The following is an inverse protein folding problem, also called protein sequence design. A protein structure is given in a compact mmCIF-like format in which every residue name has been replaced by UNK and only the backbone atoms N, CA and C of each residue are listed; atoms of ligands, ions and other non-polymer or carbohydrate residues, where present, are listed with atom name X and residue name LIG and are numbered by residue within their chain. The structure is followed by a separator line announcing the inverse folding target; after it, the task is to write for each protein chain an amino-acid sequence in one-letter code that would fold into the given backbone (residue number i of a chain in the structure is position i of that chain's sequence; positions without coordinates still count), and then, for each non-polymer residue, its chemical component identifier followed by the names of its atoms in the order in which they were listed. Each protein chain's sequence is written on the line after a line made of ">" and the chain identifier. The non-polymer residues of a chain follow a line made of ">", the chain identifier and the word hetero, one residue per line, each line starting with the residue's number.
data_IF_239500045096
#
_entry.id   IF_239500045096
#
_cell.length_a   1.000
_cell.length_b   1.000
_cell.length_c   1.000
_cell.angle_alpha   90.00
_cell.angle_beta   90.00
_cell.angle_gamma   90.00
#
_symmetry.space_group_name_H-M   'P 1'
#
loop_
_entity.id
_entity.type
_entity.pdbx_description
1 polymer ?
#
# COMPACT_ATOMS: atom_id res chain seq x y z
N UNK A 1 8.63 -2.89 -13.03
CA UNK A 1 7.49 -2.29 -12.77
C UNK A 1 7.79 -3.23 -10.97
N UNK A 2 7.23 -2.75 -9.72
CA UNK A 2 7.12 -3.56 -8.50
C UNK A 2 5.61 -3.69 -7.98
N UNK A 3 5.48 -4.71 -7.48
CA UNK A 3 3.97 -5.27 -6.01
C UNK A 3 4.99 -5.36 -4.99
N UNK A 4 4.48 -5.06 -4.14
CA UNK A 4 4.29 -5.15 -2.52
C UNK A 4 3.29 -5.25 -1.87
N UNK A 5 3.52 -6.93 -1.68
CA UNK A 5 2.08 -7.52 -0.76
C UNK A 5 2.08 -7.51 0.64
N UNK A 6 1.27 -6.35 1.54
CA UNK A 6 0.90 -6.55 2.67
C UNK A 6 0.05 -7.15 3.09
N UNK A 7 0.29 -7.93 3.99
CA UNK A 7 -1.53 -8.66 5.11
C UNK A 7 -1.64 -7.69 6.13
N UNK A 8 -2.95 -7.74 5.74
CA UNK A 8 -3.57 -7.00 6.18
C UNK A 8 -4.86 -7.63 7.57
N UNK A 9 -4.96 -7.35 8.65
CA UNK A 9 -5.98 -8.16 9.61
C UNK A 9 -7.09 -6.95 10.24
N UNK A 10 -8.39 -7.54 10.47
CA UNK A 10 -8.96 -6.33 11.45
C UNK A 10 -8.62 -7.27 12.67
N UNK A 11 -8.52 -5.64 13.55
CA UNK A 11 -8.18 -6.36 15.12
C UNK A 11 -9.06 -6.82 15.85
N UNK A 12 -10.31 -7.00 15.37
CA UNK A 12 -11.13 -7.13 15.98
C UNK A 12 -12.53 -8.15 15.57
N UNK A 13 -12.21 -9.62 14.67
CA UNK A 13 -12.69 -10.14 14.75
C UNK A 13 -12.06 -11.34 13.15
N UNK A 14 -10.87 -11.88 13.61
CA UNK A 14 -9.68 -12.79 12.74
C UNK A 14 -9.45 -12.25 11.52
N UNK A 15 -10.21 -11.24 10.60
CA UNK A 15 -10.15 -11.01 9.20
C UNK A 15 -9.14 -10.71 8.96
N UNK A 16 -8.82 -11.44 7.35
CA UNK A 16 -7.42 -11.38 7.32
C UNK A 16 -7.19 -11.14 5.59
N UNK A 17 -6.66 -10.65 4.78
CA UNK A 17 -6.23 -9.91 3.44
C UNK A 17 -5.31 -9.95 3.26
N UNK A 18 -4.89 -9.15 2.35
CA UNK A 18 -3.65 -8.73 1.48
C UNK A 18 -4.10 -7.19 0.99
N UNK A 19 -3.08 -6.29 1.25
CA UNK A 19 -3.05 -5.07 0.78
C UNK A 19 -2.00 -4.93 -0.11
N UNK A 20 -2.35 -4.86 -1.94
CA UNK A 20 -1.42 -4.70 -2.92
C UNK A 20 -0.96 -3.58 -3.59
N UNK A 21 0.45 -2.91 -3.20
CA UNK A 21 0.33 -1.81 -3.75
C UNK A 21 1.58 -1.98 -5.00
N UNK A 22 1.41 -1.34 -5.88
CA UNK A 22 2.23 -1.13 -7.44
C UNK A 22 2.75 0.02 -7.86
N UNK A 23 4.01 -0.10 -8.64
CA UNK A 23 4.29 1.40 -8.86
C UNK A 23 5.89 0.68 -9.12
N UNK A 24 6.68 1.80 -10.10
CA UNK A 24 7.78 2.13 -10.30
C UNK A 24 8.88 1.80 -9.36
N UNK A 25 9.76 1.35 -8.92
CA UNK A 25 11.00 1.63 -8.07
C UNK A 25 12.47 1.03 -8.85
N UNK A 26 13.25 1.23 -8.62
CA UNK A 26 14.93 0.93 -8.80
C UNK A 26 15.10 -0.45 -8.14
N UNK A 27 14.62 -0.50 -7.20
CA UNK A 27 15.11 -2.32 -6.22
C UNK A 27 13.99 -2.17 -5.08
N UNK A 28 14.25 -3.11 -4.38
CA UNK A 28 13.36 -3.83 -3.71
C UNK A 28 13.26 -2.74 -2.32
N UNK A 29 14.29 -2.27 -2.31
CA UNK A 29 13.93 -1.45 -1.02
C UNK A 29 13.13 -0.04 -1.46
N UNK A 30 13.30 0.64 -2.60
CA UNK A 30 12.91 1.33 -2.75
C UNK A 30 11.24 1.24 -3.01
N UNK A 31 11.07 0.12 -3.86
CA UNK A 31 9.55 -0.09 -3.31
C UNK A 31 8.81 -0.40 -2.16
N UNK A 32 9.50 -0.74 -1.08
CA UNK A 32 8.87 -0.83 0.15
C UNK A 32 8.66 0.58 0.52
N UNK A 33 9.85 1.13 0.09
CA UNK A 33 10.08 2.74 0.80
C UNK A 33 8.63 3.76 0.29
N UNK A 34 8.36 3.42 -0.93
CA UNK A 34 7.65 4.17 -1.86
C UNK A 34 5.96 3.52 -1.44
N UNK A 35 6.10 2.34 -1.31
CA UNK A 35 4.78 1.71 -0.62
C UNK A 35 4.19 2.27 0.70
N UNK A 36 5.30 2.66 1.62
CA UNK A 36 5.29 2.68 2.82
C UNK A 36 4.76 4.75 3.11
N UNK A 37 5.37 5.20 2.26
CA UNK A 37 4.97 6.42 2.06
C UNK A 37 3.70 6.86 1.28
N UNK A 38 2.93 5.87 0.29
CA UNK A 38 1.70 6.58 0.28
C UNK A 38 0.41 5.97 0.89
N UNK A 39 0.81 5.24 2.09
CA UNK A 39 0.37 4.51 3.38
C UNK A 39 0.26 6.29 4.52
N UNK A 40 1.19 6.56 4.37
CA UNK A 40 1.23 7.67 5.19
C UNK A 40 0.47 8.66 5.29
N UNK A 41 0.46 9.10 3.35
CA UNK A 41 -0.08 10.00 2.67
C UNK A 41 -1.39 9.91 3.00
N UNK A 42 -2.06 8.29 2.71
CA UNK A 42 -2.97 8.30 2.82
C UNK A 42 -4.15 8.23 3.96
N UNK A 43 -3.36 7.76 5.35
CA UNK A 43 -3.37 7.86 6.86
C UNK A 43 -3.50 9.24 6.68
N UNK A 44 -2.87 10.16 6.54
CA UNK A 44 -2.86 11.58 6.78
C UNK A 44 -3.95 12.39 6.15
N UNK A 45 -4.92 11.93 4.77
CA UNK A 45 -5.64 12.09 4.33
C UNK A 45 -6.95 11.61 5.59
N UNK A 46 -7.05 10.49 5.87
CA UNK A 46 -8.20 10.16 6.55
C UNK A 46 -8.57 10.55 7.64
N UNK A 47 -6.94 10.77 8.25
CA UNK A 47 -7.22 11.72 10.01
C UNK A 47 -7.74 13.30 9.22
N UNK A 48 -7.71 14.12 8.37
CA UNK A 48 -8.34 14.89 7.96
C UNK A 48 -9.81 14.57 7.53
N UNK A 49 -10.29 13.72 7.69
CA UNK A 49 -11.62 13.60 6.78
C UNK A 49 -11.56 13.78 5.10
N UNK A 50 -10.41 13.34 4.90
CA UNK A 50 -9.93 13.77 3.30
C UNK A 50 -10.16 12.06 2.72
N UNK A 51 -10.74 12.37 1.40
CA UNK A 51 -10.43 11.15 0.32
C UNK A 51 -8.85 10.80 0.50
N UNK A 52 -8.40 9.23 0.15
CA UNK A 52 -7.16 9.10 -0.54
C UNK A 52 -6.82 9.33 -1.52
N UNK A 53 -5.50 9.96 -2.08
CA UNK A 53 -5.11 10.03 -2.91
C UNK A 53 -5.01 9.59 -4.11
N UNK A 54 -5.51 9.37 -5.05
CA UNK A 54 -5.71 8.28 -6.54
C UNK A 54 -4.73 9.54 -7.24
N UNK A 55 -3.65 9.00 -7.80
CA UNK A 55 -2.94 9.34 -9.08
C UNK A 55 -3.65 9.35 -10.19
N UNK A 56 -3.69 10.66 -10.84
CA UNK A 56 -4.42 10.35 -12.46
C UNK A 56 -3.90 9.43 -13.09
N UNK A 57 -2.69 9.42 -13.28
CA UNK A 57 -1.91 8.57 -14.32
C UNK A 57 -1.92 6.94 -13.47
N UNK A 58 -2.79 6.62 -13.21
CA UNK A 58 -3.42 5.34 -12.29
C UNK A 58 -2.49 4.15 -12.67
N UNK A 59 -1.60 3.58 -13.54
CA UNK A 59 -0.66 2.39 -14.00
C UNK A 59 0.24 2.69 -13.75
N UNK A 60 1.09 3.38 -13.43
CA UNK A 60 2.66 3.31 -12.68
C UNK A 60 2.90 4.05 -11.74
N UNK A 61 2.11 4.45 -10.81
CA UNK A 61 2.81 5.82 -9.53
C UNK A 61 1.75 4.67 -8.89
N UNK A 62 2.73 4.67 -7.56
CA UNK A 62 2.29 4.36 -6.26
C UNK A 62 1.16 4.81 -5.68
N UNK A 63 0.07 3.99 -5.26
CA UNK A 63 -1.41 4.77 -4.13
C UNK A 63 -1.49 3.61 -3.22
N UNK A 64 -1.99 4.00 -2.24
CA UNK A 64 -2.89 3.27 -1.35
C UNK A 64 -4.60 2.97 -1.63
N UNK A 65 -4.58 2.65 -2.98
CA UNK A 65 -6.02 2.46 -3.04
C UNK A 65 -6.60 1.28 -2.62
N UNK A 66 -8.14 1.58 -2.17
CA UNK A 66 -8.57 0.63 -1.42
C UNK A 66 -8.11 0.33 -0.13
N UNK A 67 -6.97 1.49 0.49
CA UNK A 67 -7.02 1.35 2.51
C UNK A 67 -8.12 1.15 3.07
N UNK A 68 -7.44 0.09 4.08
CA UNK A 68 -8.72 -0.35 4.65
C UNK A 68 -9.45 0.41 5.99
N UNK A 69 -9.54 1.79 6.44
CA UNK A 69 -9.49 2.35 8.19
C UNK A 69 -9.69 1.23 8.46
N UNK A 70 -9.22 1.27 9.71
CA UNK A 70 -9.44 0.38 10.66
C UNK A 70 -8.60 -0.83 10.72
N UNK A 71 -8.03 -1.32 9.61
CA UNK A 71 -7.18 -2.62 9.35
C UNK A 71 -5.73 -2.22 9.79
N UNK A 72 -5.02 -3.53 10.45
CA UNK A 72 -3.75 -3.10 10.11
C UNK A 72 -2.82 -3.59 9.06
N UNK A 73 -1.62 -3.18 9.21
CA UNK A 73 -0.58 -3.47 7.98
C UNK A 73 0.31 -3.82 8.81
N UNK A 74 0.83 -5.66 8.27
CA UNK A 74 1.83 -6.07 8.77
C UNK A 74 3.22 -6.00 7.39
N UNK A 75 3.44 -4.82 7.78
CA UNK A 75 4.39 -4.75 6.94
C UNK A 75 5.61 -5.58 7.42
N UNK A 76 6.09 -6.23 8.27
CA UNK A 76 7.18 -7.33 8.77
C UNK A 76 6.69 -8.72 8.41
N UNK A 77 5.85 -9.40 7.64
CA UNK A 77 5.02 -9.97 6.84
C UNK A 77 5.28 -9.62 5.15
N UNK A 78 5.26 -8.33 5.00
CA UNK A 78 5.50 -7.81 3.28
C UNK A 78 6.18 -8.65 2.67
N UNK A 79 5.57 -8.40 1.38
CA UNK A 79 6.66 -9.30 0.39
C UNK A 79 7.04 -8.46 -0.78
N UNK A 80 8.04 -8.25 -1.30
CA UNK A 80 8.08 -7.47 -2.49
C UNK A 80 8.37 -8.20 -3.72
N UNK A 81 7.61 -8.42 -4.94
CA UNK A 81 8.46 -8.71 -6.27
C UNK A 81 8.64 -7.83 -7.76
N UNK A 82 9.78 -8.21 -7.88
CA UNK A 82 9.39 -7.50 -9.85
C UNK A 82 8.60 -7.83 -10.78
N UNK A 83 7.87 -7.41 -11.27
CA UNK A 83 6.74 -7.33 -12.23
C UNK A 83 7.31 -7.63 -13.56
N UNK A 84 7.50 -8.65 -14.29
CA UNK A 84 8.24 -8.41 -15.67
C UNK A 84 6.85 -8.22 -16.45
N UNK A 85 6.18 -7.67 -17.48
CA UNK A 85 5.16 -7.30 -18.42
C UNK A 85 5.48 -8.21 -19.78
#
# INVERSE_FOLDING_TARGET
>A
MWEVDVPICHPDDQRTGIHVFTGLASDKNAAFASARRVVDEALEHLQNGREIPVPDHARIDWAARGLRPGWELRWERAKAHQITL
#
